data_IF_885192492671
#
_entry.id   IF_885192492671
#
_cell.length_a   1.000
_cell.length_b   1.000
_cell.length_c   1.000
_cell.angle_alpha   90.00
_cell.angle_beta   90.00
_cell.angle_gamma   90.00
#
_symmetry.space_group_name_H-M   'P 1'
#
loop_
_entity.id
_entity.type
_entity.pdbx_description
1 polymer ?
#
# COMPACT_ATOMS: atom_id res chain seq x y z
N UNK A 1 -10.95 -11.78 -20.80
CA UNK A 1 -10.65 -11.03 -19.87
C UNK A 1 -9.75 -9.73 -20.30
N UNK A 2 -9.97 -8.25 -19.82
CA UNK A 2 -9.00 -7.21 -20.63
C UNK A 2 -7.94 -7.47 -19.86
N UNK A 3 -6.82 -7.34 -20.66
CA UNK A 3 -5.57 -7.13 -20.41
C UNK A 3 -5.36 -5.54 -19.24
N UNK A 4 -4.47 -5.88 -18.73
CA UNK A 4 -4.41 -4.56 -17.28
C UNK A 4 -3.63 -3.42 -18.54
N UNK A 5 -3.03 -3.61 -19.30
CA UNK A 5 -2.36 -2.75 -20.32
C UNK A 5 -3.63 -1.74 -20.99
N UNK A 6 -5.05 -2.87 -21.55
CA UNK A 6 -5.35 -2.17 -22.47
C UNK A 6 -7.04 -1.53 -21.75
N UNK A 7 -6.73 -1.27 -20.30
CA UNK A 7 -7.56 -0.11 -19.28
C UNK A 7 -7.22 1.20 -19.65
N UNK A 8 -8.41 2.32 -19.73
CA UNK A 8 -7.93 3.59 -20.27
C UNK A 8 -7.29 4.52 -18.72
N UNK A 9 -5.94 4.45 -18.81
CA UNK A 9 -5.26 5.41 -17.62
C UNK A 9 -5.18 4.21 -16.56
N UNK A 10 -4.35 5.61 -15.37
CA UNK A 10 -3.73 4.76 -14.18
C UNK A 10 -5.08 3.58 -13.47
N UNK A 11 -4.88 2.32 -12.87
CA UNK A 11 -5.36 1.12 -12.59
C UNK A 11 -4.56 0.40 -11.15
N UNK A 12 -5.29 0.13 -10.49
CA UNK A 12 -4.94 -0.84 -9.38
C UNK A 12 -5.65 -2.21 -9.39
N UNK A 13 -5.16 -3.17 -8.87
CA UNK A 13 -5.58 -4.86 -8.94
C UNK A 13 -6.42 -4.44 -7.53
N UNK A 14 -7.76 -5.39 -7.32
CA UNK A 14 -8.37 -5.34 -6.68
C UNK A 14 -8.10 -5.80 -5.07
N UNK A 15 -6.91 -6.49 -5.03
CA UNK A 15 -6.02 -6.86 -3.54
C UNK A 15 -6.22 -5.65 -2.54
N UNK A 16 -5.65 -4.65 -3.23
CA UNK A 16 -5.29 -3.21 -2.58
C UNK A 16 -7.08 -2.33 -2.12
N UNK A 17 -7.89 -2.39 -3.20
CA UNK A 17 -8.95 -2.35 -2.72
C UNK A 17 -9.59 -2.93 -1.19
N UNK A 18 -10.11 -4.33 -1.79
CA UNK A 18 -10.12 -4.95 -0.59
C UNK A 18 -9.47 -5.49 0.62
N UNK A 19 -8.47 -4.81 0.88
CA UNK A 19 -7.96 -4.34 2.06
C UNK A 19 -8.38 -3.51 2.80
N UNK A 20 -8.85 -2.38 2.09
CA UNK A 20 -9.35 -1.59 3.12
C UNK A 20 -11.23 -1.92 3.14
N UNK A 21 -11.64 -2.70 2.84
CA UNK A 21 -13.66 -3.38 3.13
C UNK A 21 -12.61 -4.13 4.21
N UNK A 22 -11.84 -4.90 4.26
CA UNK A 22 -11.53 -5.62 5.38
C UNK A 22 -11.02 -4.94 6.80
N UNK A 23 -10.21 -4.21 6.70
CA UNK A 23 -10.07 -2.53 7.49
C UNK A 23 -10.58 -2.32 8.13
N UNK A 24 -11.96 -1.87 7.08
CA UNK A 24 -13.50 -1.28 7.58
C UNK A 24 -14.02 -2.22 8.60
N UNK A 25 -14.20 -3.59 8.16
CA UNK A 25 -15.57 -4.25 8.88
C UNK A 25 -14.54 -4.77 9.96
N UNK A 26 -13.16 -5.14 10.09
CA UNK A 26 -12.36 -5.44 11.71
C UNK A 26 -12.31 -3.95 12.25
N UNK A 27 -12.04 -2.94 11.92
CA UNK A 27 -11.63 -1.90 13.06
C UNK A 27 -13.22 -1.20 13.21
N UNK A 28 -14.28 -0.89 12.68
CA UNK A 28 -15.28 -0.28 12.58
C UNK A 28 -16.80 -1.28 12.42
N UNK A 29 -16.73 -2.52 12.36
CA UNK A 29 -17.66 -3.24 12.08
C UNK A 29 -18.17 -3.19 10.72
N UNK A 30 -20.12 -4.33 10.67
CA UNK A 30 -20.34 -4.54 9.42
C UNK A 30 -20.66 -3.39 8.53
N UNK A 31 -21.38 -2.33 9.25
CA UNK A 31 -21.89 -1.25 9.13
C UNK A 31 -20.97 -0.31 8.37
N UNK A 32 -19.79 0.09 8.46
CA UNK A 32 -18.55 0.79 7.81
C UNK A 32 -18.58 0.92 6.31
N UNK A 33 -18.18 -0.21 5.83
CA UNK A 33 -18.93 -0.08 4.49
C UNK A 33 -19.96 0.51 3.54
N UNK A 34 -20.94 0.64 4.15
CA UNK A 34 -22.33 0.90 3.77
C UNK A 34 -22.13 2.85 3.64
N UNK A 35 -21.59 2.88 4.61
CA UNK A 35 -21.58 4.79 5.22
C UNK A 35 -20.18 4.75 4.11
N UNK A 36 -19.46 4.15 3.99
CA UNK A 36 -18.16 4.85 3.22
C UNK A 36 -18.54 4.93 2.10
N UNK A 37 -19.44 3.98 1.33
CA UNK A 37 -19.89 3.90 0.44
C UNK A 37 -21.11 4.94 0.10
N UNK A 38 -21.73 5.46 0.83
CA UNK A 38 -22.74 6.22 0.92
C UNK A 38 -21.74 7.91 0.27
N UNK A 39 -20.99 7.52 1.27
CA UNK A 39 -20.32 9.23 1.25
C UNK A 39 -19.28 9.68 -0.71
N UNK A 40 -19.60 8.25 -1.42
CA UNK A 40 -18.84 8.22 -2.87
C UNK A 40 -19.82 8.89 -3.77
N UNK A 41 -18.80 9.04 -4.69
CA UNK A 41 -19.61 9.78 -5.93
C UNK A 41 -20.43 8.49 -6.19
N UNK A 42 -21.55 8.12 -7.73
CA UNK A 42 -22.40 7.63 -7.69
C UNK A 42 -21.79 6.02 -8.44
N UNK A 43 -21.15 6.70 -9.63
CA UNK A 43 -19.75 5.75 -10.27
C UNK A 43 -19.00 4.80 -9.22
N UNK A 44 -18.04 5.48 -8.42
CA UNK A 44 -17.51 5.00 -7.53
C UNK A 44 -18.03 3.70 -6.56
N UNK A 45 -18.96 3.88 -5.88
CA UNK A 45 -20.47 3.26 -5.49
C UNK A 45 -20.70 1.91 -6.04
N UNK A 46 -20.78 2.49 -7.79
CA UNK A 46 -21.46 1.35 -8.39
C UNK A 46 -20.20 0.21 -8.72
N UNK A 47 -19.04 0.44 -8.73
CA UNK A 47 -17.59 0.20 -9.02
C UNK A 47 -17.59 -0.41 -7.75
N UNK A 48 -17.80 -0.36 -6.80
CA UNK A 48 -17.14 -0.39 -5.01
C UNK A 48 -18.17 -1.48 -4.51
N UNK A 49 -19.45 -1.49 -4.92
CA UNK A 49 -20.35 -2.07 -4.31
C UNK A 49 -20.53 -3.76 -4.59
N UNK A 50 -19.45 -4.39 -5.65
CA UNK A 50 -19.32 -5.81 -5.53
C UNK A 50 -17.74 -5.83 -5.91
N UNK A 51 -16.72 -5.32 -4.53
CA UNK A 51 -15.57 -5.57 -5.11
C UNK A 51 -15.01 -7.00 -5.05
N UNK A 52 -14.34 -6.94 -6.22
CA UNK A 52 -13.68 -8.39 -6.55
C UNK A 52 -12.15 -8.37 -6.39
N UNK A 53 -11.00 -9.11 -6.44
CA UNK A 53 -9.53 -9.06 -5.58
C UNK A 53 -9.22 -9.23 -7.11
N UNK A 54 -10.00 -10.14 -8.55
CA UNK A 54 -9.51 -10.51 -9.61
C UNK A 54 -9.56 -9.11 -10.68
N UNK A 55 -10.90 -7.92 -10.08
CA UNK A 55 -10.54 -6.90 -11.18
C UNK A 55 -10.09 -5.59 -10.80
N UNK A 56 -9.74 -4.59 -11.48
CA UNK A 56 -8.87 -3.89 -11.87
C UNK A 56 -9.44 -2.73 -11.28
N UNK A 57 -9.25 -1.33 -10.91
CA UNK A 57 -10.12 -0.32 -10.21
C UNK A 57 -9.59 0.81 -10.66
N UNK A 58 -9.96 2.34 -11.09
CA UNK A 58 -9.16 3.46 -11.19
C UNK A 58 -8.51 4.13 -10.08
N UNK A 59 -7.38 4.63 -10.15
CA UNK A 59 -6.44 4.88 -9.15
C UNK A 59 -7.44 5.90 -8.39
N UNK A 60 -7.80 7.16 -9.20
CA UNK A 60 -8.72 7.74 -8.62
C UNK A 60 -9.97 7.82 -7.49
N UNK A 61 -10.12 6.21 -7.75
CA UNK A 61 -11.38 5.43 -6.92
C UNK A 61 -10.98 5.18 -5.70
N UNK A 62 -9.34 4.55 -5.79
CA UNK A 62 -8.86 3.70 -4.47
C UNK A 62 -8.51 5.26 -3.57
N UNK A 63 -7.97 6.53 -3.84
CA UNK A 63 -7.75 7.66 -3.88
C UNK A 63 -9.32 8.24 -3.24
N UNK A 64 -10.28 8.24 -3.82
CA UNK A 64 -11.33 9.00 -2.86
C UNK A 64 -12.16 7.50 -2.15
N UNK A 65 -11.64 6.55 -1.97
CA UNK A 65 -12.00 5.73 -0.62
C UNK A 65 -11.55 6.00 0.33
N UNK A 66 -10.49 6.24 0.15
CA UNK A 66 -9.59 6.30 1.20
C UNK A 66 -9.45 7.76 2.29
N UNK A 67 -9.83 8.79 0.75
CA UNK A 67 -10.40 10.05 2.01
C UNK A 67 -11.70 9.80 2.33
N UNK A 68 -12.58 9.02 2.08
CA UNK A 68 -13.81 8.81 2.55
C UNK A 68 -13.72 8.21 3.80
N UNK A 69 -13.04 7.19 3.80
CA UNK A 69 -12.49 6.40 4.87
C UNK A 69 -11.95 7.40 6.30
N UNK A 70 -10.79 7.91 5.87
CA UNK A 70 -10.64 9.33 6.57
C UNK A 70 -11.33 10.55 6.66
N UNK A 71 -12.22 11.00 6.34
CA UNK A 71 -13.33 11.74 6.70
C UNK A 71 -14.21 11.24 7.83
N UNK A 72 -14.27 9.82 7.62
CA UNK A 72 -15.81 9.30 8.12
C UNK A 72 -15.22 8.59 9.59
N UNK A 73 -14.37 8.24 9.65
CA UNK A 73 -13.82 7.68 10.83
C UNK A 73 -12.51 7.88 11.56
N UNK A 74 -11.57 8.66 11.06
CA UNK A 74 -10.33 8.93 11.16
C UNK A 74 -10.51 10.57 12.03
N UNK A 75 -11.14 11.37 11.42
CA UNK A 75 -12.20 12.68 11.54
C UNK A 75 -10.65 13.76 10.96
N UNK A 76 -10.32 13.48 9.72
CA UNK A 76 -9.18 14.14 9.31
C UNK A 76 -7.94 13.74 9.48
N UNK A 77 -7.62 12.55 10.55
CA UNK A 77 -6.24 12.30 10.73
C UNK A 77 -5.61 10.90 10.06
N UNK A 78 -4.51 11.97 9.54
CA UNK A 78 -3.35 11.62 8.38
C UNK A 78 -2.99 10.68 8.47
N UNK A 79 -2.98 10.03 9.84
CA UNK A 79 -2.24 8.71 9.82
C UNK A 79 -2.96 8.14 10.04
N UNK A 80 -4.25 7.97 9.39
CA UNK A 80 -4.96 6.50 8.95
C UNK A 80 -4.39 5.87 7.58
N UNK A 81 -4.36 6.80 6.50
CA UNK A 81 -3.83 6.57 5.51
C UNK A 81 -2.70 5.51 5.66
N UNK A 82 -2.09 5.82 6.48
CA UNK A 82 -0.53 4.54 6.54
C UNK A 82 -0.96 3.19 7.49
N UNK A 83 -2.34 3.86 8.28
CA UNK A 83 -3.14 2.08 8.76
C UNK A 83 -3.80 1.58 7.77
N UNK A 84 -4.21 2.24 6.46
CA UNK A 84 -4.90 1.68 5.60
C UNK A 84 -3.56 0.94 4.77
N UNK A 85 -2.55 1.38 4.77
CA UNK A 85 -1.42 0.68 4.06
C UNK A 85 -0.84 -0.18 5.02
N UNK A 86 -0.91 -0.53 5.89
CA UNK A 86 -0.23 -1.46 6.85
C UNK A 86 -1.53 -2.49 6.81
N UNK A 87 -2.50 -1.94 6.38
CA UNK A 87 -3.74 -3.40 6.09
C UNK A 87 -3.70 -4.18 5.37
N UNK A 88 -2.91 -3.43 4.09
CA UNK A 88 -2.55 -3.93 3.25
C UNK A 88 -1.56 -5.33 3.19
N UNK A 89 -0.08 -4.46 3.99
CA UNK A 89 0.85 -5.14 4.15
C UNK A 89 0.21 -6.52 4.76
N UNK A 90 -0.50 -6.21 5.55
CA UNK A 90 -0.79 -7.94 6.69
C UNK A 90 -1.94 -8.92 6.13
N UNK A 91 -2.23 -7.90 5.06
CA UNK A 91 -3.18 -9.17 3.90
C UNK A 91 -2.22 -9.81 3.04
N UNK A 92 -1.05 -9.71 2.16
CA UNK A 92 0.00 -9.98 1.63
C UNK A 92 0.82 -10.86 2.63
N UNK A 93 0.92 -10.54 3.79
CA UNK A 93 1.67 -11.54 4.97
C UNK A 93 0.98 -12.68 4.45
N UNK A 94 0.19 -12.47 5.56
CA UNK A 94 -0.85 -13.87 5.44
C UNK A 94 -0.96 -14.51 4.67
N UNK A 95 -0.59 -14.00 3.09
CA UNK A 95 -0.85 -14.76 2.10
C UNK A 95 0.56 -15.57 2.02
N UNK A 96 1.90 -14.98 2.71
CA UNK A 96 3.07 -15.40 2.84
C UNK A 96 3.18 -16.96 3.79
N UNK A 97 2.53 -17.21 4.53
CA UNK A 97 1.97 -18.08 5.40
C UNK A 97 3.38 -18.24 6.35
N UNK A 98 3.84 -19.90 6.49
CA UNK A 98 4.75 -19.94 7.07
C UNK A 98 6.06 -19.98 6.29
N UNK A 99 6.12 -19.23 5.20
CA UNK A 99 7.15 -19.29 4.02
C UNK A 99 7.70 -17.22 4.41
N UNK A 100 6.82 -16.89 4.94
CA UNK A 100 7.19 -15.31 5.54
C UNK A 100 8.70 -15.49 6.28
N UNK A 101 9.09 -16.38 7.01
CA UNK A 101 10.15 -16.46 8.17
C UNK A 101 11.88 -16.84 7.45
N UNK A 102 10.91 -17.59 6.04
CA UNK A 102 12.20 -17.96 4.87
C UNK A 102 12.44 -16.47 4.30
N UNK A 103 11.83 -15.98 3.80
CA UNK A 103 11.93 -14.71 3.24
C UNK A 103 12.96 -13.41 3.77
N UNK A 104 13.93 -13.17 3.15
CA UNK A 104 14.80 -12.12 4.01
C UNK A 104 14.27 -10.50 3.61
N UNK A 105 14.11 -9.79 4.11
CA UNK A 105 13.72 -8.40 3.87
C UNK A 105 14.26 -8.25 2.63
N UNK A 106 15.68 -8.07 1.98
CA UNK A 106 15.91 -7.39 0.64
C UNK A 106 15.48 -8.51 -0.60
N UNK A 107 15.14 -9.63 -0.08
CA UNK A 107 14.78 -10.77 -1.34
C UNK A 107 12.69 -10.21 -1.36
N UNK A 108 12.35 -9.72 -0.24
CA UNK A 108 10.94 -9.14 -0.61
C UNK A 108 10.58 -8.15 -1.12
N UNK A 109 11.88 -7.21 -0.39
CA UNK A 109 11.88 -5.76 -1.25
C UNK A 109 11.59 -5.88 -2.96
N UNK A 110 12.93 -6.86 -3.08
CA UNK A 110 13.17 -6.72 -4.33
C UNK A 110 12.34 -7.22 -5.16
N UNK A 111 11.40 -8.52 -4.87
CA UNK A 111 10.85 -9.23 -5.64
C UNK A 111 9.14 -8.49 -5.49
N UNK A 112 8.86 -7.51 -4.48
CA UNK A 112 7.81 -6.32 -4.64
C UNK A 112 8.01 -5.37 -5.95
N UNK A 113 9.35 -4.97 -5.88
CA UNK A 113 9.43 -3.89 -7.19
C UNK A 113 9.39 -4.90 -8.39
N UNK A 114 9.97 -6.14 -8.48
CA UNK A 114 9.78 -7.04 -10.03
C UNK A 114 8.24 -7.20 -10.35
N UNK A 115 7.36 -7.52 -8.87
CA UNK A 115 6.10 -7.46 -9.25
C UNK A 115 4.93 -6.41 -9.14
N UNK A 116 5.35 -5.59 -9.10
CA UNK A 116 5.25 -3.92 -9.08
C UNK A 116 3.83 -4.09 -10.25
N UNK A 117 3.89 -4.05 -11.45
CA UNK A 117 2.92 -4.28 -12.97
C UNK A 117 2.24 -5.87 -12.33
N UNK A 118 2.30 -6.44 -11.49
CA UNK A 118 0.88 -6.97 -10.70
C UNK A 118 -0.49 -6.62 -10.38
N UNK A 119 0.28 -5.63 -9.51
CA UNK A 119 -0.81 -4.91 -8.85
C UNK A 119 -0.90 -3.22 -9.57
N UNK A 120 -0.44 -3.00 -10.64
CA UNK A 120 -0.51 -1.35 -10.92
C UNK A 120 -0.13 -1.64 -12.65
N UNK A 121 -1.46 -1.24 -13.32
CA UNK A 121 -1.18 -1.11 -14.87
C UNK A 121 -0.40 -0.17 -14.93
N UNK A 122 0.85 1.11 -14.43
CA UNK A 122 1.50 1.85 -14.05
C UNK A 122 2.38 1.97 -13.31
N UNK A 123 3.42 2.82 -14.15
CA UNK A 123 4.53 3.51 -13.25
C UNK A 123 5.50 2.15 -13.26
N UNK A 124 7.01 2.24 -12.64
CA UNK A 124 7.59 1.41 -11.90
C UNK A 124 8.06 1.93 -10.59
N UNK A 125 8.87 0.44 -10.48
CA UNK A 125 9.43 0.39 -8.95
C UNK A 125 10.64 -0.46 -9.08
N UNK A 126 11.59 0.15 -8.07
CA UNK A 126 13.25 -0.37 -8.17
C UNK A 126 13.62 -0.49 -7.03
N UNK A 127 13.91 -1.52 -6.79
CA UNK A 127 14.82 -1.76 -4.82
C UNK A 127 16.14 -1.75 -5.02
N UNK A 128 16.87 -0.98 -4.31
CA UNK A 128 18.68 -0.99 -4.22
C UNK A 128 18.76 -1.38 -2.57
N UNK A 129 19.48 -2.43 -2.65
CA UNK A 129 19.82 -2.87 -1.35
C UNK A 129 20.97 -1.83 -0.76
N UNK A 130 21.44 -1.33 0.03
CA UNK A 130 22.21 0.02 0.76
C UNK A 130 23.60 -0.95 1.50
N UNK A 131 22.93 -1.59 2.33
CA UNK A 131 23.65 -2.66 3.40
C UNK A 131 22.90 -3.17 4.15
N UNK A 132 22.93 -3.97 5.12
CA UNK A 132 22.58 -5.33 5.61
C UNK A 132 21.05 -5.33 6.00
N UNK A 133 20.90 -3.80 6.76
CA UNK A 133 19.25 -3.82 7.22
C UNK A 133 19.01 -2.05 6.66
N UNK A 134 19.46 -1.67 5.62
CA UNK A 134 19.15 -0.54 4.90
C UNK A 134 18.59 -0.64 3.47
N UNK A 135 17.76 -0.52 2.99
CA UNK A 135 17.31 -0.67 1.82
C UNK A 135 16.77 0.61 0.71
N UNK A 136 16.66 0.95 -0.38
CA UNK A 136 15.81 1.92 -0.91
C UNK A 136 14.97 1.25 -1.73
N UNK A 137 13.84 2.13 -1.89
CA UNK A 137 12.54 1.68 -3.11
C UNK A 137 12.60 3.03 -3.41
N UNK A 138 11.99 3.12 -4.85
CA UNK A 138 11.56 3.88 -5.58
C UNK A 138 10.42 3.83 -6.64
N UNK A 139 9.57 4.53 -6.67
CA UNK A 139 8.50 4.36 -7.93
C UNK A 139 8.36 5.31 -8.85
N UNK A 140 8.71 5.13 -9.53
CA UNK A 140 8.79 6.32 -11.13
C UNK A 140 7.70 5.95 -12.02
N UNK A 141 7.55 7.07 -12.94
CA UNK A 141 7.01 6.72 -14.07
C UNK A 141 4.79 6.78 -13.98
N UNK A 142 4.68 7.19 -12.69
CA UNK A 142 3.53 7.54 -12.40
C UNK A 142 2.82 8.69 -13.21
N UNK A 143 1.60 8.51 -13.80
CA UNK A 143 1.38 9.42 -14.63
C UNK A 143 0.47 10.20 -13.55
N UNK A 144 -0.15 10.02 -12.55
CA UNK A 144 -0.93 10.51 -11.67
C UNK A 144 -0.46 10.00 -10.52
N UNK A 145 -0.40 10.67 -9.56
CA UNK A 145 0.43 10.93 -8.08
C UNK A 145 -0.73 11.77 -6.73
N UNK A 146 -0.96 10.95 -5.59
CA UNK A 146 -1.50 11.49 -4.34
C UNK A 146 -0.91 11.36 -3.40
N UNK A 147 -0.75 12.68 -2.68
CA UNK A 147 -0.09 11.89 -1.43
C UNK A 147 -0.76 11.11 -0.19
N UNK A 148 -2.13 11.40 -0.45
CA UNK A 148 -2.63 9.94 0.17
C UNK A 148 -2.07 8.14 -0.12
N UNK A 149 -1.39 8.62 -1.14
CA UNK A 149 -1.06 7.48 -1.62
C UNK A 149 0.02 7.01 -1.03
N UNK A 150 0.96 8.00 -1.20
CA UNK A 150 2.60 8.03 -0.50
C UNK A 150 2.27 7.67 1.06
N UNK A 151 1.39 8.48 1.68
CA UNK A 151 0.86 8.08 3.26
C UNK A 151 0.66 6.16 3.37
N UNK A 152 -0.22 5.93 2.16
CA UNK A 152 -0.47 4.77 2.44
C UNK A 152 0.54 3.26 1.84
N UNK A 153 1.32 4.08 1.20
CA UNK A 153 2.61 3.06 0.45
C UNK A 153 3.68 3.52 2.21
N UNK A 154 3.93 4.44 2.46
CA UNK A 154 4.73 4.25 3.68
C UNK A 154 4.33 3.52 4.93
N UNK A 155 2.88 3.14 5.69
CA UNK A 155 2.63 2.32 6.06
C UNK A 155 2.78 0.79 5.42
N UNK A 156 2.62 0.72 4.59
CA UNK A 156 2.71 -0.60 3.62
C UNK A 156 4.12 -1.11 3.49
N UNK A 157 5.33 -0.67 3.59
CA UNK A 157 6.41 -0.81 3.33
C UNK A 157 6.98 -1.04 5.22
N UNK A 158 6.92 -0.34 5.78
CA UNK A 158 7.21 0.06 7.19
C UNK A 158 7.11 -1.26 7.81
N UNK A 159 5.15 -1.84 7.95
CA UNK A 159 4.68 -2.82 8.13
C UNK A 159 4.77 -3.98 7.79
N UNK A 160 5.57 -4.32 6.37
CA UNK A 160 5.76 -5.64 5.88
C UNK A 160 7.11 -5.50 5.86
N UNK A 161 7.90 -4.83 6.74
CA UNK A 161 9.17 -4.99 7.17
C UNK A 161 9.09 -5.33 8.76
N UNK A 162 8.32 -4.83 9.25
CA UNK A 162 7.87 -5.41 10.35
C UNK A 162 7.62 -7.00 10.73
N UNK A 163 6.24 -7.27 9.94
CA UNK A 163 6.03 -8.75 9.79
C UNK A 163 7.32 -9.97 9.72
N UNK A 164 8.05 -8.67 8.48
CA UNK A 164 9.29 -9.80 7.92
C UNK A 164 10.40 -10.32 9.58
N UNK A 165 10.52 -9.12 10.06
CA UNK A 165 11.80 -9.32 10.86
C UNK A 165 11.19 -9.05 12.16
N UNK A 166 10.02 -9.27 12.93
CA UNK A 166 9.22 -9.27 14.13
C UNK A 166 9.86 -8.10 15.01
N UNK A 167 10.79 -7.06 13.80
CA UNK A 167 11.83 -5.88 15.23
C UNK A 167 10.84 -4.57 14.69
N UNK A 168 11.29 -3.75 14.72
CA UNK A 168 11.46 -2.48 14.30
C UNK A 168 11.65 -2.06 13.03
N UNK A 169 10.37 -1.04 11.94
CA UNK A 169 11.03 -0.87 11.09
C UNK A 169 10.74 0.35 10.66
N UNK A 170 11.33 1.85 9.90
CA UNK A 170 10.88 2.47 9.36
C UNK A 170 11.02 3.07 8.24
N UNK A 171 10.63 3.61 7.38
CA UNK A 171 10.12 4.13 6.11
C UNK A 171 10.49 5.82 5.96
N UNK A 172 10.93 6.37 5.25
CA UNK A 172 11.09 7.75 5.37
C UNK A 172 11.48 8.17 3.84
N UNK A 173 10.24 9.33 3.40
CA UNK A 173 10.14 9.15 1.94
C UNK A 173 11.34 10.39 2.23
N UNK A 174 12.15 10.00 0.94
CA UNK A 174 13.29 11.19 0.64
C UNK A 174 13.02 12.46 -0.49
N UNK A 175 11.95 11.61 -1.47
CA UNK A 175 11.93 12.66 -2.66
C UNK A 175 10.19 12.06 -3.03
N UNK A 176 9.38 13.01 -3.69
CA UNK A 176 8.40 12.49 -3.81
C UNK A 176 7.75 13.44 -4.95
N UNK A 177 7.34 12.66 -6.21
CA UNK A 177 7.11 13.08 -7.09
C UNK A 177 5.71 14.48 -7.03
N UNK A 178 4.84 14.15 -5.86
CA UNK A 178 3.78 15.21 -5.43
C UNK A 178 4.80 16.62 -5.10
N UNK A 179 5.89 16.70 -4.99
CA UNK A 179 6.50 17.85 -4.19
C UNK A 179 7.80 18.20 -5.38
N UNK A 180 7.10 17.49 -6.91
CA UNK A 180 7.63 17.98 -8.07
C UNK A 180 9.08 17.05 -8.56
N UNK A 181 9.33 16.24 -7.34
CA UNK A 181 10.62 15.39 -7.69
C UNK A 181 10.31 14.03 -9.08
N UNK A 182 11.25 13.25 -9.60
CA UNK A 182 11.18 12.92 -10.82
C UNK A 182 10.81 11.49 -10.24
N UNK A 183 10.66 10.76 -9.14
CA UNK A 183 10.00 9.68 -8.44
C UNK A 183 9.86 9.82 -6.62
N UNK A 184 8.63 9.05 -6.76
CA UNK A 184 8.87 8.72 -4.73
C UNK A 184 10.18 7.94 -4.61
N UNK A 185 10.54 8.61 -3.36
CA UNK A 185 11.83 7.70 -3.12
C UNK A 185 12.24 7.55 -1.60
N UNK A 186 11.94 6.01 -1.24
CA UNK A 186 11.74 5.65 0.32
C UNK A 186 13.11 5.00 0.70
N UNK A 187 13.34 5.22 1.62
CA UNK A 187 14.62 4.92 2.68
C UNK A 187 13.79 4.01 3.53
N UNK A 188 14.76 2.79 3.92
CA UNK A 188 13.92 1.41 5.00
C UNK A 188 15.42 1.31 5.79
N UNK A 189 15.06 1.51 6.81
CA UNK A 189 15.32 0.68 7.96
C UNK A 189 15.25 -0.14 9.20
N UNK A 190 15.33 -1.33 9.02
CA UNK A 190 14.84 -2.21 10.39
C UNK A 190 15.83 -2.85 11.13
N UNK A 191 15.54 -3.35 12.23
CA UNK A 191 16.51 -4.46 13.08
C UNK A 191 15.89 -5.97 13.18
N UNK A 192 16.89 -6.91 13.61
CA UNK A 192 16.33 -7.98 14.06
C UNK A 192 15.61 -8.60 14.84
N UNK A 193 15.16 -8.82 15.44
CA UNK A 193 14.46 -9.16 16.48
C UNK A 193 15.45 -9.69 17.69
N UNK A 194 15.84 -8.69 18.29
CA UNK A 194 17.19 -9.68 19.13
C UNK A 194 18.26 -8.06 19.07
N UNK A 195 18.23 -7.37 18.29
CA UNK A 195 18.80 -6.32 18.35
C UNK A 195 19.22 -4.73 19.29
N UNK A 196 17.79 -5.02 19.87
CA UNK A 196 17.67 -4.22 20.87
C UNK A 196 18.25 -4.82 22.27
N UNK A 197 18.91 -5.21 22.29
CA UNK A 197 19.97 -5.24 23.78
C UNK A 197 21.36 -4.97 23.59
N UNK A 198 21.81 -3.92 23.30
CA UNK A 198 22.99 -2.82 23.51
C UNK A 198 22.45 -1.47 23.10
N UNK A 199 22.19 -0.48 24.06
CA UNK A 199 22.92 1.04 24.51
C UNK A 199 22.98 0.63 25.95
#
# INVERSE_FOLDING_TARGET
MTEPSDLPGPHLHGHIVVSRFEYLKREHGSNSIARVLEALPAEDRKLLGGVDKGVWYPFGTLVRLDRAIVAIFGKGDPSLYERLGEASAQQRTLWLGEHAALVSVHGFLARMAEEHRRFHNFGRAEYRRINFSVGEISFSEYPETDPVYCLSAKGYLRRSIEYLTGGAASAEERYCQNKGDVACVWSLRWSARGDNLAV
#
